data_IF_787665220021
#
_entry.id   IF_787665220021
#
_cell.length_a   1.000
_cell.length_b   1.000
_cell.length_c   1.000
_cell.angle_alpha   90.00
_cell.angle_beta   90.00
_cell.angle_gamma   90.00
#
_symmetry.space_group_name_H-M   'P 1'
#
loop_
_entity.id
_entity.type
_entity.pdbx_description
1 polymer ?
#
# COMPACT_ATOMS: atom_id res chain seq x y z
N UNK A 1 22.19 0.06 -0.90
CA UNK A 1 20.99 0.76 -0.90
C UNK A 1 20.37 0.79 0.19
N UNK A 2 19.62 1.72 0.41
CA UNK A 2 18.60 2.14 1.54
C UNK A 2 17.63 1.13 1.44
N UNK A 3 16.93 0.46 2.94
CA UNK A 3 16.35 -0.42 3.09
C UNK A 3 15.13 0.42 3.84
N UNK A 4 13.77 -0.35 3.76
CA UNK A 4 12.50 0.03 3.74
C UNK A 4 12.30 0.25 5.62
N UNK A 5 11.65 1.43 5.79
CA UNK A 5 11.39 1.48 6.81
C UNK A 5 9.67 2.64 6.88
N UNK A 6 8.49 2.11 7.84
CA UNK A 6 7.52 2.86 8.09
C UNK A 6 7.93 4.27 8.32
N UNK A 7 8.86 4.28 9.10
CA UNK A 7 9.03 5.86 9.28
C UNK A 7 10.64 6.12 8.72
N UNK A 8 10.48 6.70 7.52
CA UNK A 8 11.79 6.44 6.90
C UNK A 8 12.42 8.11 7.23
N UNK A 9 13.26 8.06 7.45
CA UNK A 9 14.92 9.31 7.65
C UNK A 9 14.78 10.24 6.25
N UNK A 10 14.31 9.89 5.55
CA UNK A 10 14.52 10.55 3.80
C UNK A 10 13.43 10.37 3.25
N UNK A 11 12.93 11.41 2.29
CA UNK A 11 12.18 12.07 1.40
C UNK A 11 12.74 11.18 -0.33
N UNK A 12 12.03 10.61 -0.87
CA UNK A 12 12.26 10.46 -2.08
C UNK A 12 11.39 11.18 -3.38
N UNK A 13 11.84 12.04 -4.33
CA UNK A 13 10.74 12.95 -5.58
C UNK A 13 11.88 12.91 -6.36
N UNK A 14 11.48 12.89 -7.55
CA UNK A 14 11.80 13.03 -9.00
C UNK A 14 11.65 14.20 -9.46
N UNK A 15 12.65 15.13 -9.39
CA UNK A 15 13.21 16.72 -10.15
C UNK A 15 12.77 16.36 -11.70
N UNK A 16 12.27 17.16 -11.83
CA UNK A 16 11.19 16.83 -13.72
C UNK A 16 12.54 18.06 -14.45
N UNK A 17 13.05 19.27 -13.25
CA UNK A 17 13.80 20.13 -13.90
C UNK A 17 15.12 19.64 -14.70
N UNK A 18 15.42 17.92 -14.60
CA UNK A 18 16.93 17.45 -15.57
C UNK A 18 16.15 16.42 -16.64
N UNK A 19 17.01 16.51 -17.76
CA UNK A 19 16.73 15.89 -18.73
C UNK A 19 18.32 15.04 -18.85
N UNK A 20 18.12 13.83 -18.41
CA UNK A 20 16.42 12.82 -18.25
C UNK A 20 16.53 13.11 -16.63
N UNK A 21 15.33 12.99 -16.48
CA UNK A 21 14.40 12.87 -14.89
C UNK A 21 15.69 12.23 -13.91
N UNK A 22 15.90 13.24 -12.77
CA UNK A 22 16.75 12.53 -11.95
C UNK A 22 16.10 12.89 -10.46
N UNK A 23 15.86 11.35 -10.16
CA UNK A 23 15.92 10.64 -8.80
C UNK A 23 16.79 11.13 -7.60
N UNK A 24 15.92 11.86 -6.66
CA UNK A 24 17.06 12.38 -5.48
C UNK A 24 16.57 11.67 -4.51
N UNK A 25 17.27 11.93 -3.34
CA UNK A 25 16.57 11.18 -2.08
C UNK A 25 17.76 12.10 -0.99
N UNK A 26 16.75 12.70 -0.25
CA UNK A 26 16.82 13.73 0.83
C UNK A 26 16.59 13.59 2.31
N UNK A 27 17.63 13.68 2.79
CA UNK A 27 16.87 13.82 4.20
C UNK A 27 16.28 14.03 4.93
N UNK A 28 15.32 14.09 5.75
CA UNK A 28 13.99 13.94 6.17
C UNK A 28 14.05 14.81 7.82
N UNK A 29 15.44 14.88 8.10
CA UNK A 29 15.69 15.08 9.73
C UNK A 29 17.51 15.11 9.99
N UNK A 30 18.44 15.44 10.67
CA UNK A 30 19.59 15.33 11.05
C UNK A 30 19.58 13.65 11.09
N UNK A 31 20.57 13.14 10.91
CA UNK A 31 20.91 11.43 10.65
C UNK A 31 22.17 11.50 10.87
N UNK A 32 22.38 10.47 12.63
CA UNK A 32 23.64 10.45 12.81
C UNK A 32 25.07 9.74 12.22
N UNK A 33 25.48 9.74 12.36
CA UNK A 33 26.70 9.15 11.85
C UNK A 33 26.53 7.58 12.25
N UNK A 34 26.59 6.35 11.38
CA UNK A 34 26.53 5.13 11.62
C UNK A 34 24.78 4.91 11.80
N UNK A 35 24.12 6.03 12.07
CA UNK A 35 22.60 5.78 11.71
C UNK A 35 22.47 5.48 10.39
N UNK A 36 21.48 4.18 10.28
CA UNK A 36 21.09 3.57 8.93
C UNK A 36 20.51 4.48 8.30
N UNK A 37 20.37 4.87 6.87
CA UNK A 37 19.65 5.54 5.87
C UNK A 37 18.45 4.98 5.22
N UNK A 38 16.89 5.21 5.74
CA UNK A 38 16.17 4.30 5.14
C UNK A 38 14.80 5.54 4.37
N UNK A 39 14.04 4.18 3.43
CA UNK A 39 13.72 4.56 2.56
C UNK A 39 12.33 4.20 2.66
N UNK A 40 10.63 4.93 1.94
CA UNK A 40 9.85 4.10 2.27
C UNK A 40 9.73 3.96 0.37
N UNK A 41 9.41 2.19 0.45
CA UNK A 41 8.78 1.47 -0.77
C UNK A 41 7.63 1.34 -0.94
N UNK A 42 6.89 2.20 -0.14
CA UNK A 42 5.37 2.57 -0.07
C UNK A 42 4.59 1.99 0.92
N UNK A 43 3.22 2.30 1.41
CA UNK A 43 2.34 2.14 1.76
C UNK A 43 1.82 0.05 1.39
N UNK A 44 2.82 -0.73 2.09
CA UNK A 44 2.58 -2.12 1.49
C UNK A 44 2.26 -2.82 2.58
N UNK A 45 1.48 -4.01 2.36
CA UNK A 45 1.28 -5.12 3.72
C UNK A 45 2.29 -6.13 3.01
N UNK A 46 2.47 -6.71 4.54
CA UNK A 46 3.85 -8.09 4.45
C UNK A 46 3.82 -9.04 3.23
N UNK A 47 2.38 -9.08 2.53
CA UNK A 47 2.01 -10.21 1.45
C UNK A 47 2.74 -10.14 0.41
N UNK A 48 2.70 -8.41 0.11
CA UNK A 48 3.49 -7.37 -0.91
C UNK A 48 4.69 -7.20 -0.49
N UNK A 49 4.99 -7.12 0.88
CA UNK A 49 6.42 -7.10 0.91
C UNK A 49 7.34 -7.94 0.76
N UNK A 50 6.98 -9.51 0.91
CA UNK A 50 7.26 -10.70 1.11
C UNK A 50 7.44 -10.90 -0.37
N UNK A 51 6.43 -10.60 -1.11
CA UNK A 51 6.27 -11.58 -2.66
C UNK A 51 7.09 -10.77 -3.31
N UNK A 52 7.31 -8.81 -3.15
CA UNK A 52 8.24 -8.33 -4.31
C UNK A 52 9.61 -7.87 -3.71
N UNK A 53 9.81 -7.93 -2.53
CA UNK A 53 11.16 -7.60 -1.80
C UNK A 53 11.59 -8.89 -1.19
N UNK A 54 11.01 -10.36 -0.68
CA UNK A 54 11.50 -11.10 0.24
C UNK A 54 11.22 -10.85 1.67
N UNK A 55 11.10 -10.21 2.32
CA UNK A 55 11.04 -9.55 3.43
C UNK A 55 9.48 -9.31 4.37
N UNK A 56 9.41 -9.47 5.53
CA UNK A 56 8.31 -8.87 6.13
C UNK A 56 8.54 -7.80 7.29
N UNK A 57 8.01 -7.21 7.85
CA UNK A 57 8.01 -6.19 9.15
C UNK A 57 7.18 -6.32 10.02
N UNK A 58 7.39 -6.61 11.13
CA UNK A 58 7.29 -6.73 12.11
C UNK A 58 6.45 -5.45 12.79
N UNK A 59 4.89 -5.78 12.87
CA UNK A 59 4.14 -5.02 13.42
C UNK A 59 3.92 -3.82 12.94
N UNK A 60 4.15 -4.18 11.05
CA UNK A 60 3.51 -3.60 10.15
C UNK A 60 1.96 -3.03 10.14
N UNK A 61 1.96 -1.27 9.98
CA UNK A 61 0.83 -0.66 10.57
C UNK A 61 -0.09 -0.65 9.46
N UNK A 62 0.39 -1.08 8.24
CA UNK A 62 -0.24 -1.37 7.21
C UNK A 62 -0.61 -2.49 6.60
N UNK A 63 -0.62 -3.66 7.27
CA UNK A 63 -0.94 -4.39 6.93
C UNK A 63 -2.32 -5.30 6.91
N UNK A 64 -2.51 -5.80 5.57
CA UNK A 64 -4.41 -5.66 5.63
C UNK A 64 -4.71 -7.31 4.90
N UNK A 65 -5.53 -7.94 5.31
CA UNK A 65 -6.03 -9.31 4.69
C UNK A 65 -7.49 -8.81 3.11
N UNK A 66 -7.28 -9.19 2.61
CA UNK A 66 -7.60 -8.88 1.70
C UNK A 66 -9.17 -9.97 1.48
N UNK A 67 -10.59 -9.44 1.38
CA UNK A 67 -11.57 -10.11 1.66
C UNK A 67 -12.18 -10.42 0.20
N UNK A 68 -12.63 -11.53 -0.51
CA UNK A 68 -13.09 -11.63 -1.83
C UNK A 68 -14.20 -10.70 -1.66
N UNK A 69 -14.29 -10.29 -2.59
CA UNK A 69 -15.62 -9.40 -3.26
C UNK A 69 -16.68 -9.93 -2.94
N UNK A 70 -17.05 -11.23 -3.68
CA UNK A 70 -18.30 -12.38 -3.40
C UNK A 70 -18.06 -13.01 -2.21
N UNK A 71 -17.62 -13.36 -1.45
CA UNK A 71 -17.65 -13.73 -0.22
C UNK A 71 -17.85 -12.74 0.81
N UNK A 72 -17.64 -11.14 0.48
CA UNK A 72 -17.92 -10.21 1.48
C UNK A 72 -19.80 -10.04 1.38
N UNK A 73 -20.24 -9.98 -0.01
CA UNK A 73 -21.25 -9.71 -0.63
C UNK A 73 -22.09 -10.98 0.01
N UNK A 74 -22.19 -12.08 -0.30
CA UNK A 74 -22.65 -13.61 0.28
C UNK A 74 -22.72 -13.04 1.90
N UNK A 75 -21.89 -13.00 2.50
CA UNK A 75 -21.30 -12.40 4.07
C UNK A 75 -23.33 -11.58 4.21
N UNK A 76 -22.98 -10.60 3.24
CA UNK A 76 -23.81 -9.30 3.74
C UNK A 76 -25.40 -9.52 3.63
N UNK A 77 -25.44 -10.26 1.91
CA UNK A 77 -27.09 -10.76 2.20
C UNK A 77 -27.72 -11.64 2.99
N UNK A 78 -26.35 -12.49 3.55
CA UNK A 78 -27.23 -13.53 4.89
C UNK A 78 -27.61 -12.75 5.64
N UNK A 79 -26.61 -11.97 6.54
CA UNK A 79 -27.20 -10.80 7.48
C UNK A 79 -27.92 -10.04 7.31
N UNK A 80 -28.49 -9.55 6.03
CA UNK A 80 -29.59 -8.54 5.69
C UNK A 80 -28.36 -7.04 5.71
N UNK A 81 -27.16 -7.38 5.57
CA UNK A 81 -27.16 -6.07 5.76
C UNK A 81 -27.54 -4.79 4.20
N UNK A 82 -27.40 -5.92 3.41
CA UNK A 82 -28.03 -5.38 2.06
C UNK A 82 -29.07 -6.02 1.70
N UNK A 83 -29.83 -5.62 0.65
CA UNK A 83 -30.80 -6.29 -0.16
C UNK A 83 -30.28 -6.58 -1.92
N UNK A 84 -30.48 -7.93 -2.02
CA UNK A 84 -30.13 -8.41 -3.54
C UNK A 84 -30.60 -7.29 -4.65
N UNK A 85 -29.58 -6.61 -5.33
CA UNK A 85 -29.96 -5.85 -6.25
C UNK A 85 -31.49 -6.31 -6.69
N UNK A 86 -32.47 -5.35 -7.00
CA UNK A 86 -33.81 -5.94 -7.91
C UNK A 86 -33.10 -5.94 -9.50
N UNK A 87 -32.50 -7.04 -10.37
CA UNK A 87 -32.70 -6.86 -11.24
C UNK A 87 -34.09 -6.32 -11.90
N UNK A 88 -34.22 -5.46 -12.16
CA UNK A 88 -35.25 -5.05 -12.73
C UNK A 88 -35.57 -5.49 -14.34
N UNK A 89 -36.32 -6.51 -14.33
CA UNK A 89 -36.72 -6.50 -15.51
C UNK A 89 -37.27 -5.63 -16.45
N UNK A 90 -36.52 -5.02 -17.22
CA UNK A 90 -37.10 -4.33 -18.19
C UNK A 90 -38.21 -5.49 -19.53
N UNK A 91 -39.75 -5.66 -18.90
CA UNK A 91 -40.48 -5.69 -19.63
C UNK A 91 -40.99 -4.37 -20.51
N UNK A 92 -39.98 -4.75 -21.82
CA UNK A 92 -40.81 -4.15 -22.92
C UNK A 92 -42.17 -4.35 -23.15
N UNK A 93 -42.47 -3.74 -23.88
CA UNK A 93 -44.13 -3.77 -23.98
C UNK A 93 -44.30 -4.97 -25.10
#
# INVERSE_FOLDING_TARGET
>A
MANHSTDPNTYQFRMETNNPPLYTIMSARAIAKDEEITVSYGKLDNSLLWFMFGFHLDNNPNNQAGIPWTFLLDYMLKDGLITPPVLATTRTP
#
